data_IF_977808407130
#
_entry.id   IF_977808407130
#
_cell.length_a   1.000
_cell.length_b   1.000
_cell.length_c   1.000
_cell.angle_alpha   90.00
_cell.angle_beta   90.00
_cell.angle_gamma   90.00
#
_symmetry.space_group_name_H-M   'P 1'
#
loop_
_entity.id
_entity.type
_entity.pdbx_description
1 polymer ?
#
# COMPACT_ATOMS: atom_id res chain seq x y z
N UNK A 1 -46.78 -52.83 20.85
CA UNK A 1 -46.79 -51.26 20.63
C UNK A 1 -45.60 -50.95 21.63
N UNK A 2 -44.27 -50.60 20.93
CA UNK A 2 -43.26 -49.55 21.00
C UNK A 2 -43.15 -48.59 20.10
N UNK A 3 -43.37 -47.63 19.69
CA UNK A 3 -42.43 -46.36 19.12
C UNK A 3 -41.32 -46.37 19.61
N UNK A 4 -40.63 -46.51 18.31
CA UNK A 4 -39.02 -45.96 18.81
C UNK A 4 -38.59 -44.38 17.62
N UNK A 5 -38.32 -43.46 18.61
CA UNK A 5 -37.86 -42.42 17.98
C UNK A 5 -37.16 -42.39 17.13
N UNK A 6 -37.49 -40.75 15.98
CA UNK A 6 -36.92 -40.87 14.73
C UNK A 6 -35.73 -39.44 15.33
N UNK A 7 -35.04 -39.47 15.51
CA UNK A 7 -33.93 -38.49 15.73
C UNK A 7 -32.57 -38.69 14.47
N UNK A 8 -32.61 -38.61 13.44
CA UNK A 8 -31.45 -38.24 12.20
C UNK A 8 -31.04 -36.76 12.15
N UNK A 9 -29.89 -36.74 12.92
CA UNK A 9 -28.62 -36.19 13.11
C UNK A 9 -28.07 -35.36 12.04
N UNK A 10 -28.31 -34.22 11.30
CA UNK A 10 -27.73 -33.93 9.95
C UNK A 10 -26.63 -32.74 10.83
N UNK A 11 -25.70 -32.59 10.51
CA UNK A 11 -24.42 -32.39 11.16
C UNK A 11 -24.37 -31.40 10.11
N UNK A 12 -24.69 -29.70 10.27
CA UNK A 12 -24.11 -29.06 9.49
C UNK A 12 -22.98 -28.54 9.95
N UNK A 13 -21.93 -28.71 8.91
CA UNK A 13 -20.63 -28.13 9.25
C UNK A 13 -20.45 -26.84 9.13
N UNK A 14 -20.47 -25.49 9.98
CA UNK A 14 -20.22 -24.36 9.79
C UNK A 14 -18.84 -23.44 9.88
N UNK A 15 -18.64 -23.89 8.12
CA UNK A 15 -17.00 -23.03 7.61
C UNK A 15 -17.10 -22.40 6.65
N UNK A 16 -18.14 -21.14 6.95
CA UNK A 16 -18.62 -20.19 5.53
C UNK A 16 -17.72 -18.71 6.27
N UNK A 17 -17.21 -18.83 7.24
CA UNK A 17 -16.89 -17.46 7.80
C UNK A 17 -15.92 -16.98 7.68
N UNK A 18 -14.80 -17.71 7.58
CA UNK A 18 -13.11 -17.30 7.54
C UNK A 18 -12.77 -17.17 6.65
N UNK A 19 -12.88 -18.01 5.38
CA UNK A 19 -12.61 -17.74 3.75
C UNK A 19 -12.60 -16.52 3.05
N UNK A 20 -13.74 -15.71 3.44
CA UNK A 20 -14.22 -14.71 2.65
C UNK A 20 -13.21 -13.64 2.38
N UNK A 21 -12.24 -13.55 3.83
CA UNK A 21 -11.19 -12.04 3.74
C UNK A 21 -9.92 -12.48 3.12
N UNK A 22 -9.29 -13.68 2.97
CA UNK A 22 -8.57 -14.19 2.33
C UNK A 22 -8.46 -13.57 0.86
N UNK A 23 -9.85 -13.37 0.30
CA UNK A 23 -9.81 -13.95 -1.46
C UNK A 23 -9.14 -11.83 -1.52
N UNK A 24 -8.36 -11.73 -2.19
CA UNK A 24 -7.62 -10.59 -2.76
C UNK A 24 -8.80 -9.89 -3.70
N UNK A 25 -9.62 -10.32 -4.30
CA UNK A 25 -10.62 -10.07 -4.91
C UNK A 25 -11.92 -9.39 -4.20
N UNK A 26 -11.76 -9.50 -2.90
CA UNK A 26 -13.07 -9.48 -2.32
C UNK A 26 -13.13 -8.01 -1.75
N UNK A 27 -14.12 -7.02 -2.10
CA UNK A 27 -14.17 -6.02 -1.63
C UNK A 27 -15.42 -5.84 -0.08
N UNK A 28 -14.62 -4.80 0.66
CA UNK A 28 -15.57 -5.18 1.99
C UNK A 28 -16.74 -4.38 1.56
N UNK A 29 -17.77 -3.81 2.75
CA UNK A 29 -18.83 -2.77 2.73
C UNK A 29 -18.13 -1.73 3.04
N UNK A 30 -17.09 -1.76 3.73
CA UNK A 30 -16.61 -0.06 3.95
C UNK A 30 -15.58 0.52 3.06
N UNK A 31 -15.35 -0.37 1.96
CA UNK A 31 -14.51 -0.06 0.84
C UNK A 31 -15.35 0.76 -0.05
N UNK A 32 -14.78 2.01 -0.08
CA UNK A 32 -15.42 3.17 -1.17
C UNK A 32 -14.19 3.84 -1.74
N UNK A 33 -14.26 4.18 -3.31
CA UNK A 33 -13.70 4.84 -3.94
C UNK A 33 -13.17 6.10 -3.74
N UNK A 34 -14.14 6.67 -2.85
CA UNK A 34 -13.52 7.98 -2.40
C UNK A 34 -12.74 7.99 -0.95
N UNK A 35 -12.31 7.08 0.00
CA UNK A 35 -11.49 6.81 0.91
C UNK A 35 -9.81 7.38 0.89
N UNK A 36 -9.50 8.02 1.28
CA UNK A 36 -8.13 8.11 1.44
C UNK A 36 -7.47 6.94 2.11
N UNK A 37 -6.23 6.37 1.37
CA UNK A 37 -5.72 5.00 2.47
C UNK A 37 -4.71 5.57 2.92
N UNK A 38 -4.40 6.77 2.75
CA UNK A 38 -3.61 7.95 4.31
C UNK A 38 -3.90 9.00 4.50
N UNK A 39 -3.53 9.15 5.48
CA UNK A 39 -3.98 10.54 6.78
C UNK A 39 -2.95 11.84 5.87
N UNK A 40 -1.86 11.47 5.48
CA UNK A 40 -0.78 12.54 4.64
C UNK A 40 -1.14 12.19 3.37
N UNK A 41 -1.82 13.35 2.36
CA UNK A 41 -1.49 13.01 1.19
C UNK A 41 -0.22 12.94 0.37
N UNK A 42 0.12 12.66 -0.90
CA UNK A 42 0.97 12.49 -2.01
C UNK A 42 1.25 14.47 -2.21
N UNK A 43 2.49 15.19 -1.97
CA UNK A 43 2.31 16.42 -2.23
C UNK A 43 3.76 16.26 -3.25
N UNK A 44 4.04 15.46 -3.81
CA UNK A 44 5.29 15.69 -5.17
C UNK A 44 6.70 15.07 -4.27
N UNK A 45 7.19 15.41 -3.37
CA UNK A 45 8.05 15.54 -2.07
C UNK A 45 8.40 14.52 -1.53
N UNK A 46 7.05 13.77 -0.55
CA UNK A 46 6.84 13.07 0.13
C UNK A 46 6.90 11.59 -0.21
N UNK A 47 7.45 10.93 -1.68
CA UNK A 47 6.81 10.08 -2.51
C UNK A 47 7.02 8.86 -1.70
N UNK A 48 8.30 8.77 -1.05
CA UNK A 48 8.92 7.82 -0.03
C UNK A 48 8.14 6.95 0.74
N UNK A 49 7.54 8.25 2.09
CA UNK A 49 6.73 8.13 3.15
C UNK A 49 5.63 7.97 2.96
N UNK A 50 5.09 8.23 1.50
CA UNK A 50 3.85 7.88 1.30
C UNK A 50 3.08 6.86 0.44
N UNK A 51 4.07 6.40 0.04
CA UNK A 51 3.82 5.25 -0.64
C UNK A 51 4.48 3.90 -0.15
N UNK A 52 5.23 3.84 0.88
CA UNK A 52 4.98 3.51 2.13
C UNK A 52 3.64 3.13 3.25
N UNK A 53 3.11 4.55 2.94
CA UNK A 53 1.89 4.22 3.75
C UNK A 53 0.62 3.60 3.35
N UNK A 54 0.95 4.02 1.89
CA UNK A 54 0.02 3.06 0.75
C UNK A 54 -0.34 1.34 0.67
N UNK A 55 1.34 1.30 0.68
CA UNK A 55 1.39 -0.11 0.53
C UNK A 55 1.32 -1.20 1.84
N UNK A 56 1.50 -0.21 3.02
CA UNK A 56 0.68 -0.44 4.31
C UNK A 56 -0.81 -1.08 4.04
N UNK A 57 -1.21 0.13 3.80
CA UNK A 57 -2.38 0.38 3.81
C UNK A 57 -3.31 -0.96 2.61
N UNK A 58 -2.59 -0.94 1.45
CA UNK A 58 -2.93 -2.09 0.59
C UNK A 58 -2.81 -3.53 0.98
N UNK A 59 -1.83 -3.56 1.84
CA UNK A 59 -1.53 -5.21 2.30
C UNK A 59 -2.52 -5.48 3.49
N UNK A 60 -3.33 -4.55 4.26
CA UNK A 60 -4.29 -4.49 5.20
C UNK A 60 -5.35 -4.85 4.68
N UNK A 61 -5.50 -4.82 3.60
CA UNK A 61 -6.55 -4.79 2.72
C UNK A 61 -6.54 -6.27 1.80
N UNK A 62 -5.58 -6.93 1.63
CA UNK A 62 -4.96 -7.69 0.85
C UNK A 62 -4.96 -7.53 -0.41
N UNK A 63 -4.55 -6.17 -0.79
CA UNK A 63 -4.58 -5.51 -2.62
C UNK A 63 -2.65 -5.51 -2.51
N UNK A 64 -2.02 -5.82 -1.94
CA UNK A 64 -0.62 -5.14 -2.46
C UNK A 64 -0.55 -5.89 -3.72
N UNK A 65 -1.06 -7.08 -4.47
CA UNK A 65 -1.14 -8.33 -5.49
C UNK A 65 -1.35 -7.31 -6.94
N UNK A 66 -2.32 -6.18 -6.62
CA UNK A 66 -2.67 -5.60 -7.71
C UNK A 66 -1.65 -4.32 -8.06
N UNK A 67 -0.61 -3.94 -7.24
CA UNK A 67 0.20 -3.12 -7.39
C UNK A 67 1.66 -3.96 -7.95
N UNK A 68 2.07 -5.12 -7.28
CA UNK A 68 3.68 -5.21 -7.56
C UNK A 68 3.17 -6.44 -8.57
N UNK A 69 2.27 -6.49 -9.35
CA UNK A 69 1.92 -7.28 -10.36
C UNK A 69 1.71 -9.20 -10.38
N UNK A 70 1.62 -9.44 -8.97
CA UNK A 70 1.41 -10.86 -8.36
C UNK A 70 -0.05 -10.97 -8.67
N UNK A 71 -0.80 -10.53 -8.96
CA UNK A 71 -2.55 -10.38 -9.33
C UNK A 71 -2.37 -9.79 -10.73
N UNK A 72 -2.31 -10.48 -11.99
CA UNK A 72 -1.75 -10.03 -13.50
C UNK A 72 -3.52 -10.18 -13.69
N UNK A 73 -3.93 -9.30 -14.62
CA UNK A 73 -5.39 -8.98 -15.44
C UNK A 73 -5.50 -10.62 -16.28
N UNK A 74 -6.68 -10.83 -15.22
CA UNK A 74 -7.64 -12.03 -15.70
C UNK A 74 -7.92 -11.94 -17.32
N UNK A 75 -8.13 -12.97 -18.09
CA UNK A 75 -8.53 -12.91 -19.71
C UNK A 75 -10.14 -12.96 -19.43
N UNK A 76 -10.87 -12.03 -20.39
CA UNK A 76 -12.01 -11.75 -20.33
C UNK A 76 -13.00 -12.73 -19.86
N UNK A 77 -12.97 -13.85 -20.29
CA UNK A 77 -14.09 -15.02 -20.06
C UNK A 77 -13.88 -15.99 -19.08
N UNK A 78 -12.46 -15.24 -18.19
CA UNK A 78 -12.70 -16.06 -16.64
C UNK A 78 -13.76 -15.89 -15.93
N UNK A 79 -14.19 -16.61 -14.90
CA UNK A 79 -15.00 -16.72 -14.08
C UNK A 79 -14.87 -15.65 -12.62
N UNK A 80 -14.22 -15.16 -12.90
CA UNK A 80 -13.50 -14.15 -11.61
C UNK A 80 -13.15 -12.43 -12.73
N UNK A 81 -12.82 -12.90 -13.38
CA UNK A 81 -13.02 -11.01 -14.21
C UNK A 81 -13.39 -10.33 -13.76
N UNK A 82 -15.10 -10.65 -13.61
CA UNK A 82 -15.35 -9.38 -13.17
C UNK A 82 -14.99 -8.79 -11.58
N UNK A 83 -14.97 -9.71 -10.91
CA UNK A 83 -14.09 -9.84 -9.18
C UNK A 83 -12.88 -9.15 -9.28
N UNK A 84 -12.17 -9.76 -10.25
CA UNK A 84 -10.58 -8.71 -10.34
C UNK A 84 -10.73 -7.58 -10.75
N UNK A 85 -11.32 -7.55 -11.91
CA UNK A 85 -11.69 -5.76 -12.27
C UNK A 85 -12.18 -4.90 -11.52
N UNK A 86 -13.24 -5.50 -10.62
CA UNK A 86 -13.65 -4.38 -9.41
C UNK A 86 -12.70 -3.82 -8.54
N UNK A 87 -12.07 -5.05 -7.77
CA UNK A 87 -11.02 -4.75 -6.87
C UNK A 87 -9.53 -4.21 -7.43
N UNK A 88 -9.25 -4.15 -8.47
CA UNK A 88 -8.54 -3.39 -9.71
C UNK A 88 -8.88 -2.15 -9.88
N UNK A 89 -9.85 -1.90 -10.50
CA UNK A 89 -10.59 -0.27 -9.99
C UNK A 89 -10.41 0.23 -8.74
N UNK A 90 -10.61 -0.52 -8.11
CA UNK A 90 -10.60 0.38 -6.53
C UNK A 90 -9.30 0.75 -6.01
N UNK A 91 -8.59 -0.33 -6.18
CA UNK A 91 -7.14 0.09 -5.87
C UNK A 91 -6.78 1.30 -7.20
N UNK A 92 -7.04 1.56 -7.97
CA UNK A 92 -7.17 2.59 -9.12
C UNK A 92 -7.71 3.72 -8.62
N UNK A 93 -8.69 3.80 -7.97
CA UNK A 93 -9.29 4.65 -7.60
C UNK A 93 -9.18 5.11 -5.85
N UNK A 94 -8.33 4.45 -4.97
CA UNK A 94 -7.85 4.81 -3.99
C UNK A 94 -6.48 5.54 -4.27
N UNK A 95 -5.59 5.21 -5.17
CA UNK A 95 -4.11 5.86 -5.16
C UNK A 95 -4.21 7.33 -5.51
N UNK A 96 -4.91 7.94 -6.28
CA UNK A 96 -4.86 9.23 -6.80
C UNK A 96 -6.29 9.72 -5.82
N UNK A 97 -6.75 9.26 -4.46
CA UNK A 97 -7.60 9.54 -3.95
C UNK A 97 -6.73 10.03 -2.66
N UNK A 98 -5.45 9.60 -2.35
CA UNK A 98 -4.50 9.85 -1.63
C UNK A 98 -3.66 10.49 -1.53
N UNK A 99 -3.67 11.73 -3.09
CA UNK A 99 -2.66 12.65 -3.74
C UNK A 99 -3.67 13.88 -3.66
N UNK A 100 -2.63 15.30 -3.82
CA UNK A 100 -3.09 16.09 -4.05
C UNK A 100 -3.84 16.12 -5.12
N UNK A 101 -4.58 16.68 -5.68
CA UNK A 101 -5.73 16.95 -6.60
C UNK A 101 -5.00 17.21 -7.84
N UNK A 102 -3.93 18.26 -8.14
CA UNK A 102 -3.26 18.65 -9.15
C UNK A 102 -2.68 17.69 -9.53
N UNK A 103 -1.96 16.78 -8.79
CA UNK A 103 -1.27 15.86 -8.91
C UNK A 103 -1.81 14.42 -9.33
N UNK A 104 -3.11 14.35 -9.02
CA UNK A 104 -3.83 13.22 -9.19
C UNK A 104 -4.08 13.20 -10.47
N UNK A 105 -4.49 14.19 -11.40
CA UNK A 105 -5.02 14.46 -12.60
C UNK A 105 -4.24 14.16 -13.36
N UNK A 106 -3.03 14.00 -13.25
CA UNK A 106 -2.10 13.69 -13.90
C UNK A 106 -1.89 12.26 -14.19
N UNK A 107 -2.76 11.24 -13.68
CA UNK A 107 -2.84 9.98 -13.48
C UNK A 107 -4.74 9.14 -13.90
N UNK A 108 -5.19 10.36 -14.24
CA UNK A 108 -6.71 10.42 -14.48
C UNK A 108 -6.88 9.44 -15.68
N UNK A 109 -5.90 8.90 -16.60
CA UNK A 109 -6.73 8.32 -17.63
C UNK A 109 -5.94 6.64 -17.63
N UNK A 110 -5.37 6.41 -16.16
CA UNK A 110 -4.67 4.67 -16.26
C UNK A 110 -5.80 3.84 -15.74
N UNK A 111 -6.01 2.92 -16.21
CA UNK A 111 -7.29 2.12 -15.55
C UNK A 111 -6.49 0.91 -15.49
N UNK A 112 -5.87 0.40 -15.00
CA UNK A 112 -4.77 -0.64 -14.23
C UNK A 112 -3.88 -0.06 -13.11
N UNK A 113 -3.70 -0.73 -11.99
CA UNK A 113 -3.28 -0.10 -10.43
C UNK A 113 -2.12 -0.66 -11.12
N UNK A 114 -1.63 -1.35 -11.28
CA UNK A 114 0.12 -2.07 -11.64
C UNK A 114 0.89 -0.78 -12.25
N UNK A 115 -0.22 -0.46 -13.70
CA UNK A 115 0.75 -0.01 -14.32
C UNK A 115 1.01 1.71 -13.40
N UNK A 116 -0.36 1.73 -12.59
CA UNK A 116 -0.60 3.27 -12.26
C UNK A 116 0.47 3.13 -11.17
N UNK A 117 0.67 2.13 -10.18
CA UNK A 117 2.13 2.14 -9.51
C UNK A 117 3.49 1.97 -9.82
N UNK A 118 3.48 1.52 -11.56
CA UNK A 118 4.47 1.66 -11.75
C UNK A 118 5.43 3.05 -12.53
N UNK A 119 4.35 3.94 -12.73
CA UNK A 119 4.09 4.86 -13.39
C UNK A 119 4.89 6.29 -12.32
N UNK A 120 3.79 6.12 -10.90
CA UNK A 120 4.25 6.99 -10.04
C UNK A 120 5.82 6.68 -9.42
N UNK A 121 6.04 5.17 -9.11
CA UNK A 121 7.23 4.61 -8.84
C UNK A 121 8.37 5.24 -9.55
N UNK A 122 8.32 5.17 -11.31
CA UNK A 122 9.25 5.69 -12.31
C UNK A 122 9.59 7.09 -12.40
N UNK A 123 8.48 7.85 -12.06
CA UNK A 123 8.36 9.61 -12.41
C UNK A 123 8.97 10.11 -10.65
N UNK A 124 8.49 9.68 -9.10
CA UNK A 124 8.90 9.88 -7.89
C UNK A 124 9.41 9.06 -7.22
N UNK A 125 9.89 8.06 -7.73
CA UNK A 125 10.92 6.82 -6.84
C UNK A 125 12.36 7.21 -7.13
N UNK A 126 12.52 7.92 -7.87
CA UNK A 126 14.10 7.90 -8.81
C UNK A 126 14.40 9.28 -8.01
N UNK A 127 16.04 9.38 -7.11
CA UNK A 127 16.79 10.67 -6.70
C UNK A 127 15.75 10.65 -5.19
N UNK A 128 16.60 10.03 -4.05
CA UNK A 128 16.53 10.36 -2.63
C UNK A 128 17.92 11.36 -2.65
N UNK A 129 19.01 11.59 -3.60
CA UNK A 129 20.04 12.38 -3.24
C UNK A 129 19.62 14.12 -2.49
N UNK A 130 18.75 14.79 -3.44
CA UNK A 130 18.97 16.18 -2.65
C UNK A 130 17.84 15.97 -1.32
N UNK A 131 17.13 14.96 -0.57
CA UNK A 131 16.60 14.62 -0.10
C UNK A 131 17.37 14.32 1.02
N UNK A 132 18.21 13.24 0.63
CA UNK A 132 19.37 12.57 1.99
C UNK A 132 20.36 13.49 2.28
N UNK A 133 20.57 14.74 0.92
CA UNK A 133 21.72 15.62 1.21
C UNK A 133 21.16 16.44 2.24
N UNK A 134 19.60 17.10 2.18
CA UNK A 134 18.40 17.99 3.22
C UNK A 134 18.85 17.19 4.42
N UNK A 135 18.52 15.82 4.77
CA UNK A 135 18.61 15.40 5.97
C UNK A 135 19.93 15.16 6.61
N UNK A 136 21.04 14.92 5.94
CA UNK A 136 22.56 15.25 6.22
C UNK A 136 23.05 16.82 6.79
N UNK A 137 22.28 17.95 5.91
CA UNK A 137 22.19 18.95 6.50
C UNK A 137 21.27 19.63 7.72
N UNK A 138 20.53 18.83 7.82
CA UNK A 138 19.62 19.02 8.94
C UNK A 138 20.08 18.20 10.66
N UNK A 139 20.73 16.90 10.00
CA UNK A 139 21.75 16.19 11.18
C UNK A 139 22.53 16.65 11.57
N UNK A 140 23.57 17.44 10.59
CA UNK A 140 24.53 18.35 11.18
C UNK A 140 24.37 19.88 11.64
N UNK A 141 23.47 20.31 11.27
CA UNK A 141 23.39 21.47 12.30
C UNK A 141 22.41 21.09 13.52
N UNK A 142 22.00 20.27 13.33
CA UNK A 142 20.95 20.09 14.80
C UNK A 142 21.75 20.17 16.13
N UNK A 143 21.68 20.94 16.78
CA UNK A 143 22.22 21.57 18.38
C UNK A 143 20.80 20.95 19.20
N UNK A 144 21.12 20.86 20.62
CA UNK A 144 20.24 20.48 21.37
C UNK A 144 19.67 21.75 22.06
N UNK A 145 20.37 23.17 21.25
CA UNK A 145 19.75 24.29 22.50
C UNK A 145 19.07 23.94 23.64
N UNK A 146 17.94 24.96 23.47
CA UNK A 146 16.55 24.85 25.19
C UNK A 146 16.16 23.80 25.06
N UNK A 147 16.31 22.72 24.22
CA UNK A 147 15.56 21.67 24.58
C UNK A 147 15.89 20.42 25.20
N UNK A 148 14.70 19.14 26.02
CA UNK A 148 15.24 18.58 26.28
C UNK A 148 15.96 17.31 25.70
N UNK A 149 16.97 16.56 26.79
CA UNK A 149 17.03 15.55 25.94
C UNK A 149 16.63 14.56 25.27
N UNK A 150 15.46 14.19 25.97
CA UNK A 150 14.40 13.31 24.86
C UNK A 150 14.25 14.08 23.99
N UNK A 151 13.64 15.41 23.59
CA UNK A 151 13.23 16.16 22.82
C UNK A 151 14.30 15.85 21.63
N UNK A 152 15.41 16.24 22.31
CA UNK A 152 16.90 16.64 21.19
C UNK A 152 16.71 14.96 20.50
N UNK A 153 16.87 13.69 21.33
CA UNK A 153 17.28 12.85 20.48
C UNK A 153 15.93 12.18 19.69
N UNK A 154 14.94 12.29 19.90
CA UNK A 154 13.48 12.03 19.62
C UNK A 154 13.82 12.63 18.48
N UNK A 155 14.11 14.49 17.93
CA UNK A 155 14.16 14.63 16.44
C UNK A 155 15.24 13.66 15.75
N UNK A 156 16.96 13.50 16.31
CA UNK A 156 17.41 13.44 15.70
C UNK A 156 17.38 11.49 15.22
N UNK A 157 16.58 10.82 16.10
CA UNK A 157 16.03 9.65 15.61
C UNK A 157 15.00 9.89 14.45
N UNK A 158 14.49 10.36 14.82
CA UNK A 158 13.29 10.75 13.68
C UNK A 158 13.94 10.82 11.98
N UNK A 159 15.07 11.82 11.86
CA UNK A 159 15.93 12.76 10.54
C UNK A 159 16.57 11.42 10.54
N UNK A 160 17.27 10.47 11.38
CA UNK A 160 18.04 9.04 11.19
C UNK A 160 17.00 7.93 10.71
N UNK A 161 15.82 7.65 11.05
CA UNK A 161 15.59 6.50 10.87
C UNK A 161 14.65 7.15 9.18
N UNK A 162 14.17 8.39 8.76
CA UNK A 162 13.94 8.86 7.80
C UNK A 162 15.43 8.85 6.76
N UNK A 163 16.32 9.13 7.03
CA UNK A 163 17.55 9.14 6.00
C UNK A 163 17.68 7.38 5.97
N UNK A 164 17.29 6.77 6.79
CA UNK A 164 17.87 5.13 6.53
C UNK A 164 16.84 4.50 5.51
N UNK A 165 15.19 5.13 5.40
CA UNK A 165 14.52 4.82 4.77
C UNK A 165 14.78 5.03 3.58
N UNK A 166 15.14 6.05 2.83
CA UNK A 166 15.37 6.95 1.69
C UNK A 166 17.30 5.91 1.15
N UNK A 167 17.90 5.75 2.13
CA UNK A 167 19.58 4.68 1.56
C UNK A 167 18.69 3.27 1.54
N UNK A 168 17.79 3.04 1.75
CA UNK A 168 17.26 1.67 1.16
C UNK A 168 17.21 1.51 0.03
N UNK A 169 18.29 0.93 -0.77
CA UNK A 169 18.48 0.46 -2.06
C UNK A 169 17.33 -0.25 -2.44
N UNK A 170 16.82 -0.08 -3.74
CA UNK A 170 16.34 -1.36 -4.71
C UNK A 170 17.17 -2.61 -4.50
N UNK A 171 16.48 -3.49 -3.82
CA UNK A 171 17.18 -5.06 -3.96
C UNK A 171 17.13 -5.41 -5.55
N UNK A 172 18.18 -5.01 -5.81
CA UNK A 172 17.94 -5.23 -7.17
C UNK A 172 18.02 -7.29 -7.89
N UNK A 173 17.45 -7.23 -8.27
CA UNK A 173 17.28 -8.54 -8.57
C UNK A 173 18.13 -8.97 -9.75
N UNK A 174 18.39 -7.74 -10.37
CA UNK A 174 19.76 -7.99 -11.62
C UNK A 174 21.09 -8.92 -11.36
N UNK A 175 21.21 -8.97 -10.03
CA UNK A 175 22.40 -9.48 -9.40
C UNK A 175 23.48 -8.51 -9.75
N UNK A 176 23.37 -7.38 -10.01
CA UNK A 176 24.46 -6.21 -9.74
C UNK A 176 24.73 -5.40 -8.36
N UNK A 177 24.45 -6.18 -7.22
CA UNK A 177 24.79 -5.46 -5.86
C UNK A 177 24.96 -6.70 -5.05
N UNK A 178 26.35 -7.12 -5.44
CA UNK A 178 26.96 -8.17 -4.83
C UNK A 178 28.47 -7.83 -4.92
N UNK A 179 28.77 -6.28 -3.82
CA UNK A 179 29.79 -6.19 -3.33
C UNK A 179 29.99 -5.53 -2.44
#
# INVERSE_FOLDING_TARGET
MAIENNDSESSQSNSGGNRINLDPYFIANSDNPTSTLVVVPFSGVNFVRWSRNVKRALISKNKEGFINGELTKLVVNHKDYLKWKRADFMVVSWIPSSMNHDLADDFGYIDNAAELWHELTERFGQSNDPLIYKLEKEIENLTQENMTIVSYYSKLKKLWDEMQTLRASPTCTCGALLT
#
